data_IF_864056904439
#
_entry.id   IF_864056904439
#
_cell.length_a   1.000
_cell.length_b   1.000
_cell.length_c   1.000
_cell.angle_alpha   90.00
_cell.angle_beta   90.00
_cell.angle_gamma   90.00
#
_symmetry.space_group_name_H-M   'P 1'
#
loop_
_entity.id
_entity.type
_entity.pdbx_description
1 polymer ?
#
# COMPACT_ATOMS: atom_id res chain seq x y z
N UNK A 1 -3.07 13.77 -21.29
CA UNK A 1 -2.31 13.29 -20.15
C UNK A 1 -2.09 14.35 -18.61
N UNK A 2 -2.28 15.83 -18.52
CA UNK A 2 -2.01 16.11 -17.73
C UNK A 2 -3.70 15.86 -16.49
N UNK A 3 -5.18 15.81 -17.03
CA UNK A 3 -5.69 15.55 -15.96
C UNK A 3 -6.04 14.22 -15.67
N UNK A 4 -5.41 13.37 -16.45
CA UNK A 4 -5.63 11.89 -16.69
C UNK A 4 -4.36 11.75 -15.19
N UNK A 5 -2.77 12.30 -14.76
CA UNK A 5 -2.51 12.34 -14.00
C UNK A 5 -3.13 13.22 -12.01
N UNK A 6 -4.28 14.39 -12.99
CA UNK A 6 -4.47 14.36 -11.31
C UNK A 6 -5.65 13.60 -10.87
N UNK A 7 -6.73 13.24 -11.82
CA UNK A 7 -7.65 12.22 -11.64
C UNK A 7 -6.63 10.52 -11.06
N UNK A 8 -5.73 10.59 -11.48
CA UNK A 8 -4.71 8.98 -10.76
C UNK A 8 -4.29 9.65 -9.29
N UNK A 9 -3.90 10.63 -9.14
CA UNK A 9 -3.28 11.12 -7.80
C UNK A 9 -4.69 11.29 -7.27
N UNK A 10 -5.25 12.28 -7.19
CA UNK A 10 -6.57 11.85 -6.64
C UNK A 10 -7.59 10.57 -6.25
N UNK A 11 -7.59 9.99 -7.08
CA UNK A 11 -7.27 8.41 -6.58
C UNK A 11 -7.02 7.61 -5.95
N UNK A 12 -5.80 7.85 -6.07
CA UNK A 12 -4.59 7.29 -4.93
C UNK A 12 -4.69 8.22 -3.59
N UNK A 13 -4.60 9.19 -3.61
CA UNK A 13 -5.21 9.74 -2.29
C UNK A 13 -6.63 9.10 -1.55
N UNK A 14 -7.48 9.04 -1.93
CA UNK A 14 -8.61 8.47 -1.40
C UNK A 14 -8.24 7.09 -1.39
N UNK A 15 -7.83 6.10 -2.22
CA UNK A 15 -7.14 4.82 -2.20
C UNK A 15 -6.41 4.90 -0.50
N UNK A 16 -5.69 5.72 -0.40
CA UNK A 16 -4.87 5.72 0.42
C UNK A 16 -5.26 5.99 1.87
N UNK A 17 -6.12 7.05 2.12
CA UNK A 17 -6.79 7.09 3.12
C UNK A 17 -8.21 5.99 3.64
N UNK A 18 -8.59 5.21 2.87
CA UNK A 18 -9.71 4.58 2.85
C UNK A 18 -8.47 3.24 3.58
N UNK A 19 -7.38 2.64 3.05
CA UNK A 19 -6.87 2.03 3.50
C UNK A 19 -5.87 2.49 4.83
N UNK A 20 -5.44 3.51 5.28
CA UNK A 20 -5.89 4.03 6.83
C UNK A 20 -6.91 3.84 7.37
N UNK A 21 -7.95 3.89 7.16
CA UNK A 21 -9.16 3.73 7.69
C UNK A 21 -9.21 2.66 7.95
N UNK A 22 -9.10 1.70 7.02
CA UNK A 22 -9.30 -0.18 7.32
C UNK A 22 -7.93 -0.20 8.38
N UNK A 23 -6.83 0.20 8.24
CA UNK A 23 -5.71 -0.47 9.36
C UNK A 23 -6.23 0.14 10.77
N UNK A 24 -6.84 1.48 10.86
CA UNK A 24 -7.35 1.81 12.10
C UNK A 24 -8.56 1.15 12.73
N UNK A 25 -9.33 0.37 11.92
CA UNK A 25 -10.85 -0.35 12.10
C UNK A 25 -10.24 -2.17 12.37
N UNK A 26 -9.03 -2.12 11.73
CA UNK A 26 -9.13 -3.52 11.69
C UNK A 26 -8.00 -3.78 13.10
N UNK A 27 -7.24 -2.73 13.85
CA UNK A 27 -7.34 -2.92 15.26
C UNK A 27 -5.73 -1.98 15.70
N UNK A 28 -5.36 -0.73 14.84
CA UNK A 28 -4.79 0.05 15.01
C UNK A 28 -5.25 1.12 16.15
N UNK A 29 -6.41 1.46 16.24
CA UNK A 29 -7.16 1.88 16.89
C UNK A 29 -7.85 1.84 17.89
N UNK A 30 -8.62 0.34 17.91
CA UNK A 30 -9.52 -0.22 18.19
C UNK A 30 -8.90 -1.28 19.62
N UNK A 31 -7.76 -2.27 19.67
CA UNK A 31 -8.08 -3.16 20.48
C UNK A 31 -6.21 -3.43 20.40
N UNK A 32 -5.32 -3.69 19.31
CA UNK A 32 -4.12 -3.34 19.17
C UNK A 32 -3.18 -2.12 20.17
N UNK A 33 -2.33 -2.65 21.26
CA UNK A 33 -0.87 -1.83 21.64
C UNK A 33 -0.30 -1.42 20.81
N UNK A 34 0.33 -0.42 21.04
CA UNK A 34 1.51 0.06 19.47
C UNK A 34 2.76 -0.71 20.10
N UNK A 35 2.57 -1.63 20.76
CA UNK A 35 3.78 -2.50 21.25
C UNK A 35 3.87 -3.99 20.13
N UNK A 36 4.60 -4.63 20.00
CA UNK A 36 4.98 -5.83 19.31
C UNK A 36 3.97 -6.34 19.28
N UNK A 37 2.44 -6.72 18.74
CA UNK A 37 1.02 -7.59 18.52
C UNK A 37 2.04 -8.86 18.06
N UNK A 38 1.29 -10.10 18.35
CA UNK A 38 1.44 -11.38 17.05
C UNK A 38 0.29 -11.21 16.15
N UNK A 39 0.81 -11.87 14.87
CA UNK A 39 -0.17 -12.31 14.00
C UNK A 39 -1.47 -13.18 14.25
N UNK A 40 -2.46 -12.52 14.34
CA UNK A 40 -3.43 -13.21 14.48
C UNK A 40 -4.33 -14.01 13.24
N UNK A 41 -3.54 -15.48 13.65
CA UNK A 41 -3.79 -16.31 12.43
C UNK A 41 -5.21 -16.93 12.40
N UNK A 42 -6.40 -16.33 13.32
CA UNK A 42 -7.76 -17.29 13.30
C UNK A 42 -8.47 -16.54 12.32
N UNK A 43 -9.52 -17.59 11.72
CA UNK A 43 -10.74 -16.59 11.06
C UNK A 43 -11.34 -15.76 11.94
N UNK A 44 -10.87 -15.17 12.47
CA UNK A 44 -11.67 -14.15 13.31
C UNK A 44 -12.54 -13.00 12.26
N UNK A 45 -13.05 -12.48 12.42
CA UNK A 45 -13.81 -11.56 11.46
C UNK A 45 -12.80 -10.38 11.16
N UNK A 46 -12.26 -10.44 12.88
CA UNK A 46 -11.07 -9.21 13.02
C UNK A 46 -9.91 -9.56 11.59
N UNK A 47 -9.91 -10.77 12.41
CA UNK A 47 -8.24 -11.36 11.51
C UNK A 47 -8.25 -11.09 10.23
N UNK A 48 -9.45 -11.50 9.52
CA UNK A 48 -9.51 -11.28 8.27
C UNK A 48 -9.95 -10.26 7.51
N UNK A 49 -10.47 -9.24 8.38
CA UNK A 49 -10.48 -7.62 7.73
C UNK A 49 -8.90 -7.16 8.08
N UNK A 50 -8.39 -7.32 9.16
CA UNK A 50 -6.63 -7.14 8.65
C UNK A 50 -6.01 -8.22 7.41
N UNK A 51 -6.26 -9.32 7.34
CA UNK A 51 -5.45 -9.82 6.27
C UNK A 51 -6.11 -9.21 5.05
N UNK A 52 -7.13 -8.59 4.95
CA UNK A 52 -7.59 -7.87 3.33
C UNK A 52 -7.36 -6.72 3.38
N UNK A 53 -7.17 -5.99 4.12
CA UNK A 53 -6.03 -4.76 4.51
C UNK A 53 -4.90 -5.06 4.11
N UNK A 54 -3.93 -5.93 4.30
CA UNK A 54 -2.70 -6.52 3.99
C UNK A 54 -2.54 -6.99 2.60
N UNK A 55 -3.78 -7.40 1.71
CA UNK A 55 -3.71 -7.78 0.33
C UNK A 55 -4.14 -6.11 0.02
N UNK A 56 -4.78 -5.59 0.22
CA UNK A 56 -5.16 -4.39 -0.33
C UNK A 56 -3.65 -3.26 -0.06
N UNK A 57 -3.30 -3.41 1.16
CA UNK A 57 -2.25 -2.51 1.18
C UNK A 57 -1.27 -3.08 0.50
N UNK A 58 -0.82 -4.54 -0.37
CA UNK A 58 -0.05 -5.08 -1.11
C UNK A 58 -0.59 -4.12 -2.75
N UNK A 59 -1.68 -4.42 -3.07
CA UNK A 59 -2.38 -3.90 -4.35
C UNK A 59 -2.16 -2.21 -4.61
N UNK A 60 -1.73 -1.51 -3.33
CA UNK A 60 -1.62 -0.11 -3.27
C UNK A 60 -0.41 0.27 -3.78
N UNK A 61 0.90 -0.67 -3.44
CA UNK A 61 1.75 -0.31 -3.91
C UNK A 61 2.15 -1.19 -5.67
N UNK A 62 1.56 -1.54 -6.38
CA UNK A 62 1.29 -1.61 -7.50
C UNK A 62 0.50 -0.48 -8.42
N UNK A 63 -0.10 0.12 -7.58
CA UNK A 63 -0.72 1.49 -8.22
C UNK A 63 0.47 2.49 -7.88
N UNK A 64 1.19 2.97 -6.90
CA UNK A 64 2.12 3.65 -6.73
C UNK A 64 3.27 3.58 -8.02
N UNK A 65 3.67 2.43 -8.50
CA UNK A 65 4.49 1.83 -9.44
C UNK A 65 3.96 2.10 -10.98
N UNK A 66 2.83 2.62 -11.00
CA UNK A 66 2.20 2.63 -12.23
C UNK A 66 2.42 3.90 -12.51
N UNK A 67 2.64 4.82 -11.40
CA UNK A 67 2.40 6.55 -11.11
C UNK A 67 3.76 6.75 -12.02
N UNK A 68 4.93 6.47 -11.14
CA UNK A 68 6.07 6.31 -11.62
C UNK A 68 6.44 5.97 -13.26
N UNK A 69 5.70 4.42 -13.64
CA UNK A 69 5.93 3.94 -15.11
C UNK A 69 4.93 5.20 -15.96
N UNK A 70 4.01 5.59 -15.77
CA UNK A 70 3.67 6.91 -16.83
C UNK A 70 4.69 7.81 -16.73
N UNK A 71 4.94 8.66 -15.55
CA UNK A 71 5.82 9.88 -15.77
C UNK A 71 7.02 9.08 -16.65
N UNK A 72 8.26 7.78 -16.32
CA UNK A 72 9.36 7.33 -17.47
C UNK A 72 8.57 7.31 -18.87
N UNK A 73 7.56 6.87 -18.89
CA UNK A 73 6.69 6.81 -20.90
C UNK A 73 6.63 8.26 -20.75
N UNK A 74 6.37 9.07 -20.46
CA UNK A 74 6.40 10.62 -20.63
C UNK A 74 7.75 11.30 -20.83
N UNK A 75 8.79 10.38 -20.97
CA UNK A 75 10.13 11.23 -20.76
C UNK A 75 10.01 12.34 -20.13
N UNK A 76 9.61 12.41 -18.68
CA UNK A 76 9.87 13.50 -17.71
C UNK A 76 10.56 13.36 -16.92
N UNK A 77 11.76 12.69 -17.21
CA UNK A 77 13.09 12.45 -16.01
C UNK A 77 13.69 13.18 -15.08
N UNK A 78 12.74 14.82 -15.42
CA UNK A 78 13.52 16.07 -14.38
C UNK A 78 12.48 15.89 -12.75
N UNK A 79 11.89 14.95 -12.85
CA UNK A 79 10.98 14.65 -11.61
C UNK A 79 11.57 13.28 -11.15
N UNK A 80 11.82 12.59 -11.43
CA UNK A 80 12.00 10.60 -11.43
C UNK A 80 14.11 10.45 -11.46
N UNK A 81 14.16 10.86 -9.97
CA UNK A 81 15.68 10.44 -9.68
C UNK A 81 15.43 8.70 -9.70
N UNK A 82 16.92 8.09 -9.97
CA UNK A 82 17.20 6.79 -9.77
C UNK A 82 17.15 5.95 -8.71
N UNK A 83 17.03 6.77 -7.37
CA UNK A 83 16.33 6.23 -5.85
C UNK A 83 14.57 5.99 -6.21
N UNK A 84 14.08 7.35 -6.68
CA UNK A 84 12.31 6.93 -6.55
C UNK A 84 12.10 5.81 -7.46
N UNK A 85 12.71 5.30 -8.29
CA UNK A 85 12.21 4.40 -9.42
C UNK A 85 12.92 2.91 -8.36
N UNK A 86 14.17 2.83 -8.08
CA UNK A 86 14.84 1.42 -7.25
C UNK A 86 13.40 1.53 -6.26
N UNK A 87 13.01 2.41 -5.16
CA UNK A 87 12.31 2.36 -4.33
C UNK A 87 10.88 2.03 -4.27
N UNK A 88 10.79 2.71 -5.69
CA UNK A 88 8.43 2.33 -6.54
C UNK A 88 9.22 1.50 -7.09
N UNK A 89 9.99 0.49 -7.62
CA UNK A 89 9.92 -0.66 -7.99
C UNK A 89 10.75 -2.04 -6.98
N UNK A 90 11.28 -2.09 -5.67
CA UNK A 90 11.64 -2.79 -4.87
C UNK A 90 10.33 -2.93 -3.93
N UNK A 91 9.77 -1.70 -3.58
CA UNK A 91 8.60 -2.00 -2.97
C UNK A 91 7.66 -2.85 -2.78
N UNK A 92 6.90 -3.32 -3.89
CA UNK A 92 5.90 -4.58 -4.19
C UNK A 92 6.59 -5.61 -4.12
N UNK A 93 7.99 -5.73 -4.92
CA UNK A 93 8.44 -7.13 -4.31
C UNK A 93 8.66 -7.17 -3.09
N UNK A 94 9.20 -6.01 -1.90
CA UNK A 94 9.09 -6.60 -0.58
C UNK A 94 8.25 -7.18 0.26
N UNK A 95 6.63 -6.10 -0.15
CA UNK A 95 5.30 -6.48 0.56
C UNK A 95 4.45 -7.76 0.21
N UNK A 96 5.25 -8.13 -0.94
CA UNK A 96 4.83 -9.54 -1.49
C UNK A 96 4.91 -10.49 -0.52
N UNK A 97 6.58 -10.66 0.27
CA UNK A 97 6.62 -11.45 0.76
C UNK A 97 6.47 -11.43 2.17
N UNK A 98 5.88 -10.11 2.69
CA UNK A 98 5.29 -9.87 4.18
C UNK A 98 3.93 -10.41 3.98
N UNK A 99 2.82 -9.87 2.69
CA UNK A 99 1.38 -10.48 2.90
C UNK A 99 1.71 -11.78 2.67
N UNK A 100 2.41 -12.61 2.41
CA UNK A 100 2.56 -13.65 1.98
C UNK A 100 2.99 -14.90 3.48
N UNK A 101 3.52 -14.23 4.37
CA UNK A 101 4.39 -15.03 5.39
C UNK A 101 4.16 -14.52 6.32
N UNK A 102 3.51 -13.51 6.53
CA UNK A 102 2.55 -12.33 7.85
C UNK A 102 2.25 -11.14 7.53
N UNK A 103 0.64 -11.58 7.47
CA UNK A 103 -0.39 -10.82 6.72
C UNK A 103 -0.99 -10.22 8.18
N UNK A 104 -0.51 -9.66 9.14
CA UNK A 104 -0.32 -8.43 9.97
C UNK A 104 0.95 -8.11 10.82
N UNK A 105 1.01 -7.79 11.56
CA UNK A 105 2.23 -7.45 12.85
C UNK A 105 1.87 -8.08 14.13
#
# INVERSE_FOLDING_TARGET
>A
LRKVLIVYNAIQVVFSAWLFYEACAAGWATHYSLRCQPVDYSQSPTALRMARGCWWYFFSKFTEFFDTFFFIMRKRYDQVSTLHVIHHGIMPASVWWGVKFTPGS
#
